data_IF_965691480462
#
_entry.id   IF_965691480462
#
_cell.length_a   1.000
_cell.length_b   1.000
_cell.length_c   1.000
_cell.angle_alpha   90.00
_cell.angle_beta   90.00
_cell.angle_gamma   90.00
#
_symmetry.space_group_name_H-M   'P 1'
#
loop_
_entity.id
_entity.type
_entity.pdbx_description
1 polymer ?
#
# COMPACT_ATOMS: atom_id res chain seq x y z
N UNK A 1 -0.06 0.67 9.80
CA UNK A 1 0.05 1.80 8.88
C UNK A 1 1.12 1.87 8.32
N UNK A 2 1.03 3.16 7.41
CA UNK A 2 2.55 2.83 6.27
C UNK A 2 2.32 4.66 6.56
N UNK A 3 3.81 4.63 6.74
CA UNK A 3 4.66 6.24 6.93
C UNK A 3 5.68 6.53 6.47
N UNK A 4 6.40 7.53 6.31
CA UNK A 4 7.78 7.68 6.07
C UNK A 4 8.75 7.18 6.72
N UNK A 5 9.86 6.39 6.03
CA UNK A 5 10.86 5.45 6.96
C UNK A 5 11.99 6.75 7.13
N UNK A 6 12.63 6.13 7.63
CA UNK A 6 14.04 6.98 8.49
C UNK A 6 15.14 7.38 7.34
N UNK A 7 15.32 8.40 8.00
CA UNK A 7 16.03 9.11 6.74
C UNK A 7 17.51 8.63 6.19
N UNK A 8 17.75 7.57 6.82
CA UNK A 8 19.30 6.60 6.69
C UNK A 8 18.52 6.04 4.83
N UNK A 9 17.25 5.87 4.78
CA UNK A 9 17.28 5.26 3.14
C UNK A 9 16.54 6.33 2.48
N UNK A 10 16.42 7.99 2.63
CA UNK A 10 16.61 8.97 1.82
C UNK A 10 17.26 8.47 0.41
N UNK A 11 16.51 9.34 -0.39
CA UNK A 11 17.41 9.24 -2.15
C UNK A 11 18.17 10.43 -1.98
N UNK A 12 18.65 10.60 -3.24
CA UNK A 12 19.23 12.09 -3.58
C UNK A 12 18.89 12.71 -3.31
N UNK A 13 17.14 13.14 -3.33
CA UNK A 13 16.79 14.20 -3.17
C UNK A 13 15.83 14.65 -1.86
N UNK A 14 16.72 13.89 -0.60
CA UNK A 14 16.17 13.70 0.49
C UNK A 14 14.95 13.25 0.75
N UNK A 15 14.08 12.42 -0.15
CA UNK A 15 13.13 11.65 -0.09
C UNK A 15 12.71 10.07 0.59
N UNK A 16 11.90 10.28 1.40
CA UNK A 16 11.73 9.09 2.48
C UNK A 16 11.05 8.18 1.76
N UNK A 17 11.23 6.81 1.43
CA UNK A 17 10.82 5.82 1.55
C UNK A 17 9.41 5.35 2.27
N UNK A 18 8.29 5.06 1.74
CA UNK A 18 7.21 4.74 2.82
C UNK A 18 7.43 3.34 2.97
N UNK A 19 7.10 3.00 4.41
CA UNK A 19 7.48 2.20 5.24
C UNK A 19 6.29 1.52 6.19
N UNK A 20 6.16 -0.19 5.97
CA UNK A 20 4.88 -0.39 7.14
C UNK A 20 5.35 0.02 8.78
N UNK A 21 4.16 0.49 9.49
CA UNK A 21 4.27 0.58 10.80
C UNK A 21 3.31 -0.29 11.35
N UNK A 22 3.86 -1.72 11.97
CA UNK A 22 3.29 -3.05 12.95
C UNK A 22 3.56 -2.21 14.08
N UNK A 23 2.15 -2.78 14.56
CA UNK A 23 2.49 -2.52 15.72
C UNK A 23 1.79 -4.56 16.71
N UNK A 24 2.63 -4.55 18.02
CA UNK A 24 2.12 -6.22 17.88
C UNK A 24 1.87 -6.24 19.64
N UNK A 25 0.68 -6.60 20.16
CA UNK A 25 -0.17 -6.71 21.35
C UNK A 25 0.23 -7.96 21.64
N UNK A 26 1.29 -8.74 22.39
CA UNK A 26 0.78 -10.05 23.21
C UNK A 26 -0.09 -10.08 24.40
N UNK A 27 -1.47 -10.34 24.30
CA UNK A 27 -2.36 -10.41 25.42
C UNK A 27 -1.76 -11.28 26.65
N UNK A 28 -1.26 -11.98 25.87
CA UNK A 28 -0.62 -13.21 27.35
C UNK A 28 0.79 -12.27 28.62
N UNK A 29 1.57 -11.65 27.89
CA UNK A 29 2.22 -11.07 28.15
C UNK A 29 2.58 -9.55 28.82
N UNK A 30 0.84 -9.09 27.94
CA UNK A 30 0.75 -7.26 28.42
C UNK A 30 1.62 -6.56 27.51
N UNK A 31 2.16 -7.20 26.81
CA UNK A 31 3.15 -6.13 26.22
C UNK A 31 2.72 -5.54 24.55
N UNK A 32 3.52 -4.54 24.37
CA UNK A 32 3.41 -3.87 23.22
C UNK A 32 4.39 -3.54 22.14
N UNK A 33 4.78 -3.85 21.09
CA UNK A 33 5.95 -3.71 20.30
C UNK A 33 5.64 -3.06 19.18
N UNK A 34 6.72 -2.30 18.99
CA UNK A 34 6.50 -1.96 17.27
C UNK A 34 7.87 -1.99 16.46
N UNK A 35 7.53 -2.82 15.19
CA UNK A 35 8.27 -3.34 14.16
C UNK A 35 9.57 -1.96 14.10
N UNK A 36 10.91 -2.93 13.59
CA UNK A 36 12.20 -2.05 13.65
C UNK A 36 11.71 -1.39 12.32
N UNK A 37 11.53 0.13 12.09
CA UNK A 37 11.36 0.67 10.73
C UNK A 37 13.04 0.95 9.58
N UNK A 38 14.17 0.54 10.71
CA UNK A 38 15.38 0.49 9.99
C UNK A 38 15.65 -0.88 9.21
N UNK A 39 14.71 -2.18 9.31
CA UNK A 39 14.36 -3.15 8.59
C UNK A 39 13.49 -2.68 7.20
N UNK A 40 14.61 -3.18 5.94
CA UNK A 40 14.22 -3.05 4.89
C UNK A 40 13.02 -4.13 4.16
N UNK A 41 12.40 -5.09 5.12
CA UNK A 41 11.60 -5.88 4.81
C UNK A 41 10.53 -5.43 4.73
N UNK A 42 10.57 -4.27 6.07
CA UNK A 42 8.85 -3.30 6.10
C UNK A 42 9.28 -2.53 4.61
N UNK A 43 9.56 -2.08 4.17
CA UNK A 43 9.40 -1.32 2.39
C UNK A 43 7.86 -1.47 2.17
N UNK A 44 7.41 -0.63 2.22
CA UNK A 44 6.14 -0.59 1.86
C UNK A 44 5.94 0.08 0.21
N UNK A 45 7.07 1.26 -0.04
CA UNK A 45 7.69 1.38 -1.26
C UNK A 45 8.14 0.04 -2.35
N UNK A 46 6.93 0.67 -3.70
CA UNK A 46 7.54 -0.28 -4.68
C UNK A 46 7.02 -1.68 -3.96
N UNK A 47 6.32 -2.02 -3.55
CA UNK A 47 5.76 -3.19 -2.42
C UNK A 47 5.71 -4.79 -3.58
N UNK A 48 4.40 -3.72 -4.84
CA UNK A 48 4.03 -4.55 -5.63
C UNK A 48 4.92 -4.86 -6.92
N UNK A 49 6.00 -4.76 -6.86
CA UNK A 49 6.88 -4.12 -7.78
C UNK A 49 6.51 -3.25 -9.32
N UNK A 50 6.02 -2.58 -8.69
CA UNK A 50 5.09 -1.58 -10.07
C UNK A 50 5.28 0.31 -9.73
N UNK A 51 5.69 0.16 -8.77
CA UNK A 51 6.32 1.32 -8.01
C UNK A 51 6.11 2.46 -6.92
N UNK A 52 4.84 1.53 -6.86
CA UNK A 52 3.70 2.13 -6.03
C UNK A 52 3.73 1.79 -4.56
N UNK A 53 3.69 2.63 -3.87
CA UNK A 53 3.60 2.45 -2.62
C UNK A 53 2.30 1.71 -1.85
N UNK A 54 2.13 0.77 -1.15
CA UNK A 54 1.03 0.00 -0.52
C UNK A 54 0.30 0.77 0.68
N UNK A 55 -0.54 0.41 1.51
CA UNK A 55 -1.60 0.39 2.16
C UNK A 55 -1.90 -0.87 2.41
N UNK A 56 -1.71 -1.84 3.73
CA UNK A 56 -2.34 -3.19 4.08
C UNK A 56 -4.02 -3.01 4.39
N UNK A 57 -4.70 -3.57 4.04
CA UNK A 57 -5.92 -3.44 4.62
C UNK A 57 -6.72 -5.08 4.90
N UNK A 58 -7.16 -4.77 6.36
CA UNK A 58 -7.54 -6.35 6.59
C UNK A 58 -6.90 -7.35 6.72
N UNK A 59 -6.56 -8.07 7.80
CA UNK A 59 -5.44 -8.91 7.86
C UNK A 59 -6.35 -10.20 8.39
N UNK A 60 -5.77 -11.41 8.28
CA UNK A 60 -6.81 -12.60 8.70
C UNK A 60 -5.88 -13.26 8.39
N UNK A 61 -6.42 -14.46 9.27
CA UNK A 61 -5.05 -16.02 8.86
C UNK A 61 -6.26 -17.22 8.20
N UNK A 62 -5.19 -18.03 7.50
CA UNK A 62 -5.97 -19.34 6.93
C UNK A 62 -4.97 -19.72 6.74
N UNK A 63 -4.80 -21.30 7.03
CA UNK A 63 -4.11 -22.47 6.75
C UNK A 63 -2.69 -21.80 6.93
N UNK A 64 -2.52 -21.51 8.49
CA UNK A 64 -0.98 -20.92 8.80
C UNK A 64 -0.56 -19.77 8.10
N UNK A 65 -1.19 -18.94 6.92
CA UNK A 65 -0.58 -17.87 6.17
C UNK A 65 -1.33 -16.70 7.00
N UNK A 66 -1.18 -15.85 6.71
CA UNK A 66 -1.89 -13.93 7.21
C UNK A 66 -1.59 -13.80 5.60
N UNK A 67 -3.21 -13.23 5.52
CA UNK A 67 -4.07 -12.95 4.22
C UNK A 67 -4.07 -10.76 4.06
N UNK A 68 -3.59 -10.17 3.52
CA UNK A 68 -4.09 -8.34 3.82
C UNK A 68 -4.49 -8.35 1.89
N UNK A 69 -5.51 -7.48 1.68
CA UNK A 69 -5.60 -6.72 1.05
C UNK A 69 -4.50 -6.15 0.72
N UNK A 70 -4.05 -5.69 -0.38
CA UNK A 70 -2.57 -4.37 -0.99
C UNK A 70 -3.19 -3.48 -1.57
N UNK A 71 -3.88 -1.90 -0.50
CA UNK A 71 -3.79 -1.12 -1.59
C UNK A 71 -3.16 -0.36 -2.41
N UNK A 72 -3.10 -0.51 -3.66
CA UNK A 72 -2.20 0.69 -4.14
C UNK A 72 -2.52 2.06 -4.06
N UNK A 73 -1.39 3.17 -3.76
CA UNK A 73 -1.85 4.33 -2.89
C UNK A 73 -1.03 5.23 -4.04
N UNK A 74 -0.74 5.06 -5.33
CA UNK A 74 0.10 5.85 -6.21
C UNK A 74 1.81 6.22 -6.00
N UNK A 75 2.57 7.07 -6.53
CA UNK A 75 3.71 7.37 -6.30
C UNK A 75 3.74 8.33 -4.94
N UNK A 76 4.76 7.91 -4.08
CA UNK A 76 5.02 8.74 -3.39
C UNK A 76 6.35 9.53 -3.80
N UNK A 77 6.48 10.75 -3.17
CA UNK A 77 8.02 11.85 -3.39
C UNK A 77 9.03 10.68 -4.30
N UNK A 78 9.38 9.82 -3.46
CA UNK A 78 10.49 8.91 -3.42
C UNK A 78 10.69 8.04 -4.40
N UNK A 79 9.37 7.29 -4.75
CA UNK A 79 8.67 6.52 -6.21
C UNK A 79 8.58 7.40 -7.04
N UNK A 80 8.32 8.70 -6.92
CA UNK A 80 8.04 9.59 -8.38
C UNK A 80 9.61 9.77 -9.16
N UNK A 81 10.30 10.15 -8.02
CA UNK A 81 11.88 10.22 -8.10
C UNK A 81 13.11 9.30 -8.78
N UNK A 82 11.81 8.22 -8.20
CA UNK A 82 13.30 6.96 -8.79
C UNK A 82 14.06 6.80 -10.02
N UNK A 83 14.98 6.70 -10.68
CA UNK A 83 15.33 6.26 -11.43
C UNK A 83 15.08 7.56 -12.92
N UNK A 84 15.16 8.47 -12.34
CA UNK A 84 14.47 9.94 -12.80
C UNK A 84 12.75 9.64 -13.68
N UNK A 85 12.33 9.01 -13.03
CA UNK A 85 10.76 8.86 -12.64
C UNK A 85 10.21 8.07 -13.86
N UNK A 86 10.83 7.14 -13.62
CA UNK A 86 10.74 5.85 -14.54
C UNK A 86 9.44 4.86 -14.44
N UNK A 87 8.79 5.11 -13.10
CA UNK A 87 7.63 3.98 -12.75
C UNK A 87 6.21 5.54 -13.12
N UNK A 88 6.38 6.10 -13.43
CA UNK A 88 5.52 6.98 -13.86
C UNK A 88 4.90 6.65 -15.49
N UNK A 89 3.53 6.05 -15.34
CA UNK A 89 3.29 5.40 -17.03
C UNK A 89 3.63 6.75 -17.29
N UNK A 90 3.46 6.56 -19.04
CA UNK A 90 3.57 7.54 -20.34
C UNK A 90 1.84 8.07 -20.30
N UNK A 91 2.23 9.05 -20.00
CA UNK A 91 0.45 9.93 -20.05
C UNK A 91 0.59 9.96 -18.58
N UNK A 92 0.75 9.89 -17.92
CA UNK A 92 0.53 10.19 -16.50
C UNK A 92 1.29 11.61 -16.15
N UNK A 93 2.09 11.59 -16.52
CA UNK A 93 3.33 13.14 -16.04
C UNK A 93 2.52 14.16 -15.36
N UNK A 94 1.05 14.63 -16.47
CA UNK A 94 0.13 15.52 -15.57
C UNK A 94 -0.25 15.30 -14.39
N UNK A 95 -0.44 13.75 -13.77
CA UNK A 95 -1.25 13.14 -12.64
C UNK A 95 -0.03 13.86 -11.50
N UNK A 96 1.08 13.81 -11.50
CA UNK A 96 2.21 14.02 -10.82
C UNK A 96 1.90 16.01 -10.63
N UNK A 97 2.01 16.17 -9.11
CA UNK A 97 1.92 17.40 -8.24
C UNK A 97 3.01 18.00 -8.38
N UNK A 98 2.51 19.30 -8.94
CA UNK A 98 3.86 20.40 -9.27
C UNK A 98 3.95 21.52 -7.82
N UNK A 99 3.26 21.31 -7.33
CA UNK A 99 3.19 22.17 -5.88
C UNK A 99 2.40 21.43 -4.77
N UNK A 100 2.60 21.82 -3.35
CA UNK A 100 1.93 20.72 -2.04
C UNK A 100 0.64 21.87 -1.87
N UNK A 101 -0.35 20.98 -1.77
CA UNK A 101 -1.20 21.10 -1.23
C UNK A 101 -2.48 19.94 -0.46
N UNK A 102 -3.51 20.65 -0.87
CA UNK A 102 -4.96 19.44 -0.28
C UNK A 102 -4.70 19.72 0.99
N UNK A 103 -5.48 19.12 2.23
CA UNK A 103 -6.15 19.06 3.37
C UNK A 103 -6.14 18.31 4.30
N UNK A 104 -5.57 17.87 5.31
CA UNK A 104 -5.90 16.97 6.22
C UNK A 104 -5.39 15.82 5.30
N UNK A 105 -6.55 14.36 5.63
CA UNK A 105 -6.15 12.82 4.73
C UNK A 105 -5.77 13.25 3.45
N UNK A 106 -5.82 14.45 2.84
CA UNK A 106 -6.04 14.39 1.50
C UNK A 106 -5.12 15.54 1.17
N UNK A 107 -4.31 16.31 2.12
CA UNK A 107 -2.73 16.50 2.02
C UNK A 107 -1.89 15.72 1.08
N UNK A 108 -0.90 16.25 -0.15
CA UNK A 108 -0.44 15.95 -1.04
C UNK A 108 1.13 16.87 -0.91
N UNK A 109 2.29 16.17 -1.30
CA UNK A 109 3.18 17.25 -1.79
C UNK A 109 3.36 17.05 -3.54
N UNK A 110 4.48 17.84 -3.31
CA UNK A 110 5.22 18.22 -4.78
C UNK A 110 5.94 16.94 -5.15
N UNK A 111 5.91 16.53 -6.16
CA UNK A 111 6.17 15.25 -6.62
C UNK A 111 5.10 13.59 -6.66
N UNK A 112 4.54 14.37 -5.99
CA UNK A 112 3.43 12.79 -5.48
C UNK A 112 2.73 12.43 -6.44
N UNK A 113 2.24 11.64 -7.02
CA UNK A 113 0.99 10.51 -7.39
C UNK A 113 0.16 9.83 -6.98
N UNK A 114 -0.58 10.81 -6.17
CA UNK A 114 -1.83 10.60 -5.22
C UNK A 114 -2.64 9.22 -5.43
N UNK A 115 -3.23 9.02 -7.19
CA UNK A 115 -3.62 7.90 -7.44
C UNK A 115 -3.04 7.09 -7.85
N UNK A 116 -3.27 5.82 -8.01
CA UNK A 116 -3.16 4.89 -8.54
C UNK A 116 -3.39 4.75 -10.01
N UNK A 117 -2.01 4.52 -10.94
CA UNK A 117 -1.94 3.68 -12.07
C UNK A 117 -2.36 3.09 -11.95
N UNK A 118 -2.76 1.96 -11.90
CA UNK A 118 -3.87 0.95 -12.17
C UNK A 118 -5.03 0.08 -11.53
N UNK A 119 -6.11 1.57 -11.57
CA UNK A 119 -7.14 1.45 -11.05
C UNK A 119 -7.77 -0.15 -11.49
N UNK A 120 -8.01 -0.72 -12.45
CA UNK A 120 -8.04 -2.33 -13.26
C UNK A 120 -7.63 -3.26 -12.49
N UNK A 121 -6.49 -3.09 -11.50
CA UNK A 121 -6.19 -4.35 -10.56
C UNK A 121 -6.28 -4.40 -9.33
N UNK A 122 -6.07 -5.78 -8.67
CA UNK A 122 -6.37 -6.04 -7.10
C UNK A 122 -5.42 -7.18 -7.19
N UNK A 123 -5.17 -6.78 -5.75
CA UNK A 123 -3.63 -7.49 -5.59
C UNK A 123 -4.14 -7.67 -3.78
N UNK A 124 -3.70 -9.38 -3.44
CA UNK A 124 -3.80 -9.79 -2.02
C UNK A 124 -1.99 -10.03 -1.68
N UNK A 125 -1.83 -9.71 -0.67
CA UNK A 125 -0.51 -10.15 0.09
C UNK A 125 -0.78 -11.21 0.79
N UNK A 126 0.10 -12.54 0.60
CA UNK A 126 0.02 -13.71 1.25
C UNK A 126 1.95 -13.74 2.41
N UNK A 127 1.44 -14.08 3.53
CA UNK A 127 2.88 -13.72 4.49
C UNK A 127 2.64 -14.87 5.45
N UNK A 128 3.72 -15.30 5.27
CA UNK A 128 3.96 -16.81 6.13
C UNK A 128 3.86 -16.79 7.40
N UNK A 129 4.36 -15.58 8.30
CA UNK A 129 4.13 -15.13 9.54
C UNK A 129 3.69 -13.68 9.85
N UNK A 130 3.31 -13.56 11.35
CA UNK A 130 3.21 -12.52 11.81
C UNK A 130 4.56 -11.66 11.37
N UNK A 131 5.45 -11.65 11.17
CA UNK A 131 6.77 -10.28 10.84
C UNK A 131 6.35 -9.86 9.72
N UNK A 132 5.39 -10.43 8.74
CA UNK A 132 5.46 -9.86 7.58
C UNK A 132 6.55 -9.67 6.45
N UNK A 133 7.24 -9.89 6.98
CA UNK A 133 8.65 -9.98 5.47
C UNK A 133 8.86 -10.83 4.77
N UNK A 134 8.26 -12.16 4.93
CA UNK A 134 7.90 -13.27 3.70
C UNK A 134 6.98 -12.93 3.00
N UNK A 135 6.68 -12.69 1.58
CA UNK A 135 5.38 -12.50 1.21
C UNK A 135 5.46 -12.85 -0.26
N UNK A 136 4.09 -13.77 -0.48
CA UNK A 136 3.86 -13.89 -2.03
C UNK A 136 2.54 -12.85 -2.56
N UNK A 137 2.74 -12.23 -3.46
CA UNK A 137 1.13 -11.50 -4.18
C UNK A 137 0.83 -12.49 -4.68
N UNK A 138 -0.67 -12.24 -4.71
CA UNK A 138 -1.13 -12.57 -5.90
C UNK A 138 -2.01 -11.25 -6.77
N UNK A 139 -1.91 -11.04 -8.00
CA UNK A 139 -2.35 -10.21 -8.95
C UNK A 139 -3.58 -10.35 -9.99
N UNK A 140 -4.55 -9.71 -10.06
CA UNK A 140 -5.96 -9.80 -11.11
C UNK A 140 -6.35 -8.66 -11.53
N UNK A 141 -6.75 -8.38 -12.45
CA UNK A 141 -7.18 -7.52 -13.35
C UNK A 141 -8.98 -7.76 -13.62
N UNK A 142 -9.10 -8.62 -12.71
CA UNK A 142 -10.74 -8.86 -13.21
C UNK A 142 -11.71 -7.86 -12.22
N UNK A 143 -10.87 -7.25 -11.59
CA UNK A 143 -12.01 -6.65 -10.37
C UNK A 143 -10.40 -5.52 -9.70
N UNK A 144 -11.26 -4.21 -9.71
CA UNK A 144 -10.06 -2.93 -9.43
C UNK A 144 -9.47 -3.42 -7.53
N UNK A 145 -8.43 -2.42 -7.01
CA UNK A 145 -8.24 -2.93 -5.73
C UNK A 145 -9.15 -3.42 -4.59
N UNK A 146 -9.14 -3.97 -3.49
CA UNK A 146 -9.57 -3.87 -2.73
C UNK A 146 -9.30 -3.05 -1.68
N UNK A 147 -10.68 -2.35 -1.32
CA UNK A 147 -10.13 -0.92 -0.32
C UNK A 147 -11.97 -0.74 0.19
N UNK A 148 -11.71 0.03 1.48
CA UNK A 148 -13.16 0.76 2.18
C UNK A 148 -12.66 1.75 1.08
N UNK A 149 -14.44 2.94 1.69
CA UNK A 149 -14.22 4.07 1.24
C UNK A 149 -13.36 5.10 1.49
N UNK A 150 -12.58 6.08 0.08
CA UNK A 150 -11.45 6.50 0.40
C UNK A 150 -10.15 5.59 -0.16
N UNK A 151 -9.74 4.78 -0.37
CA UNK A 151 -8.86 3.64 0.51
C UNK A 151 -8.51 3.58 1.18
N UNK A 152 -9.19 3.54 2.09
CA UNK A 152 -9.04 3.01 3.66
C UNK A 152 -8.93 2.47 4.11
N UNK A 153 -7.96 1.80 4.59
CA UNK A 153 -7.22 0.83 6.01
C UNK A 153 -8.34 0.24 6.76
N UNK A 154 -8.74 0.91 7.08
CA UNK A 154 -9.95 0.77 8.28
C UNK A 154 -10.64 -0.29 8.29
N UNK A 155 -11.10 -0.72 6.94
CA UNK A 155 -12.46 -1.54 6.47
C UNK A 155 -11.78 -3.23 6.13
N UNK A 156 -12.69 -3.77 6.55
CA UNK A 156 -11.93 -5.74 6.12
C UNK A 156 -12.87 -5.26 4.70
N UNK A 157 -11.74 -5.98 4.07
CA UNK A 157 -12.30 -6.23 2.45
C UNK A 157 -11.86 -7.60 2.15
N UNK A 158 -11.67 -8.34 2.81
CA UNK A 158 -11.17 -9.85 2.61
C UNK A 158 -11.72 -10.88 3.86
N UNK A 159 -12.05 -11.58 3.05
CA UNK A 159 -12.54 -12.72 4.54
C UNK A 159 -12.30 -13.87 4.16
N UNK A 160 -11.91 -14.88 5.02
CA UNK A 160 -11.46 -16.62 4.77
C UNK A 160 -13.09 -17.37 4.90
N UNK A 161 -13.13 -18.14 3.96
CA UNK A 161 -14.11 -19.37 4.18
C UNK A 161 -14.05 -20.80 4.93
N UNK A 162 -14.33 -21.20 5.91
CA UNK A 162 -14.03 -22.36 6.61
C UNK A 162 -14.01 -23.46 5.48
N UNK A 163 -14.22 -23.21 3.96
CA UNK A 163 -13.59 -24.07 2.95
C UNK A 163 -12.30 -23.86 2.59
N UNK A 164 -11.54 -22.55 3.23
CA UNK A 164 -10.44 -22.35 2.55
C UNK A 164 -10.93 -21.59 1.66
N UNK A 165 -11.52 -20.81 1.02
CA UNK A 165 -11.54 -19.89 -0.06
C UNK A 165 -11.46 -18.37 0.40
N UNK A 166 -11.03 -17.49 -0.02
CA UNK A 166 -10.71 -16.19 0.17
C UNK A 166 -11.37 -15.31 -0.54
N UNK A 167 -12.47 -14.67 0.11
CA UNK A 167 -13.16 -13.84 -0.70
C UNK A 167 -12.67 -12.46 -0.69
N UNK A 168 -12.20 -11.46 -1.36
CA UNK A 168 -12.02 -10.36 -1.77
C UNK A 168 -13.00 -9.51 -2.44
N UNK A 169 -13.27 -8.54 -1.90
CA UNK A 169 -14.26 -7.24 -2.18
C UNK A 169 -13.81 -5.90 -2.71
N UNK A 170 -14.40 -5.63 -4.05
CA UNK A 170 -13.29 -4.42 -4.63
C UNK A 170 -14.79 -3.78 -4.91
N UNK A 171 -14.85 -2.78 -4.10
CA UNK A 171 -16.55 -1.69 -4.31
C UNK A 171 -16.00 -1.09 -5.83
N UNK A 172 -17.04 -0.79 -6.40
CA UNK A 172 -17.28 0.24 -7.70
C UNK A 172 -16.47 1.62 -7.38
N UNK A 173 -16.84 2.18 -6.34
CA UNK A 173 -16.03 3.04 -5.75
C UNK A 173 -14.76 3.19 -6.08
N UNK A 174 -14.09 1.93 -5.61
CA UNK A 174 -12.34 2.16 -5.85
C UNK A 174 -12.16 2.75 -7.36
N UNK A 175 -12.95 1.92 -8.29
CA UNK A 175 -12.20 2.42 -9.43
C UNK A 175 -12.84 4.06 -9.81
N UNK A 176 -14.01 4.51 -9.42
CA UNK A 176 -14.33 5.81 -9.55
C UNK A 176 -13.07 6.88 -9.07
N UNK A 177 -13.30 6.69 -7.39
CA UNK A 177 -12.15 7.55 -7.08
C UNK A 177 -10.28 7.35 -7.70
N UNK A 178 -10.07 6.45 -8.09
CA UNK A 178 -8.55 5.84 -8.58
C UNK A 178 -8.37 6.39 -9.70
N UNK A 179 -9.54 6.43 -10.77
CA UNK A 179 -9.80 7.03 -11.91
C UNK A 179 -9.65 8.84 -12.36
N UNK A 180 -9.13 9.13 -12.15
CA UNK A 180 -9.19 11.16 -11.77
C UNK A 180 -9.34 11.47 -13.70
N UNK A 181 -9.48 10.61 -14.10
CA UNK A 181 -9.81 10.75 -15.89
C UNK A 181 -11.22 11.21 -16.30
N UNK A 182 -12.01 10.35 -15.07
CA UNK A 182 -13.61 10.25 -14.83
C UNK A 182 -14.56 11.33 -14.30
#
# INVERSE_FOLDING_TARGET
>A
STGDGPTAYADENGYLPKMFLLSYLDVSAETFTTNDTQNKAYMSENFLGNGEYVTLAGILEQNNKLYSAAIPMGLSQYGSATDGGKWILPGNDDLVKTEDGGSNSSSYKKGELQWTQYPNKCWVAIFDNETLTTKKIIETDKISYACGRMKSQYYQTIWAADNGDIYVFSPSYAKTMADKRQ
#
